data_IF_313015032437
#
_entry.id   IF_313015032437
#
_cell.length_a   1.000
_cell.length_b   1.000
_cell.length_c   1.000
_cell.angle_alpha   90.00
_cell.angle_beta   90.00
_cell.angle_gamma   90.00
#
_symmetry.space_group_name_H-M   'P 1'
#
loop_
_entity.id
_entity.type
_entity.pdbx_description
1 polymer ?
#
# COMPACT_ATOMS: atom_id res chain seq x y z
N UNK A 1 5.43 0.83 -19.64
CA UNK A 1 5.88 1.74 -18.79
C UNK A 1 4.65 2.81 -18.13
N UNK A 2 4.85 3.48 -16.79
CA UNK A 2 3.76 4.66 -16.50
C UNK A 2 4.32 5.90 -16.36
N UNK A 3 4.03 6.71 -17.01
CA UNK A 3 4.43 8.06 -16.95
C UNK A 3 3.54 9.06 -16.34
N UNK A 4 4.00 10.15 -15.08
CA UNK A 4 3.00 10.53 -14.42
C UNK A 4 3.90 12.02 -14.82
N UNK A 5 2.91 13.09 -15.71
CA UNK A 5 3.61 14.04 -15.99
C UNK A 5 2.85 15.88 -15.51
N UNK A 6 3.27 16.38 -14.56
CA UNK A 6 2.70 17.61 -14.38
C UNK A 6 1.40 17.73 -13.76
N UNK A 7 1.42 16.05 -13.00
CA UNK A 7 0.08 16.20 -12.10
C UNK A 7 -0.38 16.83 -11.24
N UNK A 8 -1.54 17.96 -11.03
CA UNK A 8 -1.94 18.17 -9.97
C UNK A 8 -3.08 17.57 -9.24
N UNK A 9 -3.66 17.91 -8.01
CA UNK A 9 -5.11 18.16 -8.00
C UNK A 9 -6.01 18.34 -6.70
N UNK A 10 -6.95 19.39 -6.81
CA UNK A 10 -7.18 19.93 -5.55
C UNK A 10 -8.72 19.61 -5.19
N UNK A 11 -9.27 19.26 -4.37
CA UNK A 11 -10.46 19.47 -4.24
C UNK A 11 -11.02 20.97 -3.28
N UNK A 12 -11.84 21.31 -4.01
CA UNK A 12 -12.41 22.81 -4.01
C UNK A 12 -11.19 23.64 -3.51
N UNK A 13 -11.01 24.29 -2.53
CA UNK A 13 -9.82 25.07 -2.11
C UNK A 13 -8.61 24.42 -1.38
N UNK A 14 -8.69 22.76 -0.97
CA UNK A 14 -7.53 22.56 -0.73
C UNK A 14 -6.97 21.28 -2.02
N UNK A 15 -5.56 22.11 -2.40
CA UNK A 15 -4.94 21.58 -3.40
C UNK A 15 -4.16 20.06 -2.46
N UNK A 16 -4.15 19.00 -3.14
CA UNK A 16 -3.49 17.70 -2.90
C UNK A 16 -2.10 17.44 -2.86
N UNK A 17 -1.94 17.70 -4.16
CA UNK A 17 -0.44 17.51 -4.72
C UNK A 17 -0.54 18.72 -5.93
N UNK A 18 0.72 19.32 -6.30
CA UNK A 18 0.84 19.86 -7.20
C UNK A 18 1.86 19.67 -8.44
N UNK A 19 2.16 19.57 -9.90
CA UNK A 19 3.57 19.61 -10.40
C UNK A 19 4.05 18.13 -10.43
N UNK A 20 3.39 17.27 -9.95
CA UNK A 20 4.04 15.97 -9.94
C UNK A 20 4.49 15.42 -10.81
N UNK A 21 6.02 14.45 -10.99
CA UNK A 21 6.62 13.98 -12.09
C UNK A 21 7.14 12.96 -11.85
N UNK A 22 6.48 11.93 -11.96
CA UNK A 22 7.32 10.63 -11.46
C UNK A 22 6.98 9.50 -13.16
N UNK A 23 8.31 8.32 -12.86
CA UNK A 23 8.44 7.47 -13.62
C UNK A 23 7.98 6.23 -13.15
N UNK A 24 7.48 5.07 -13.62
CA UNK A 24 7.58 3.86 -12.76
C UNK A 24 8.09 3.08 -14.43
N UNK A 25 9.14 1.92 -13.93
CA UNK A 25 9.78 1.44 -14.86
C UNK A 25 9.95 -0.15 -14.84
N UNK A 26 9.28 -1.20 -15.32
CA UNK A 26 9.23 -2.77 -15.06
C UNK A 26 10.12 -3.11 -14.16
N UNK A 27 9.98 -4.10 -13.79
CA UNK A 27 11.18 -5.16 -12.63
C UNK A 27 11.25 -4.24 -11.29
N UNK A 28 10.42 -3.34 -11.28
CA UNK A 28 10.44 -2.46 -10.16
C UNK A 28 9.13 -2.20 -9.16
N UNK A 29 9.31 -2.61 -7.43
CA UNK A 29 7.98 -2.41 -6.77
C UNK A 29 8.34 -0.64 -5.84
N UNK A 30 7.21 -0.45 -6.13
CA UNK A 30 7.05 1.24 -5.56
C UNK A 30 6.29 1.01 -4.22
N UNK A 31 6.89 1.57 -3.36
CA UNK A 31 5.64 1.83 -1.66
C UNK A 31 6.09 3.27 -1.87
N UNK A 32 4.13 3.17 -1.86
CA UNK A 32 3.84 4.70 -1.50
C UNK A 32 3.14 4.63 -0.25
N UNK A 33 4.19 5.91 0.72
CA UNK A 33 4.21 6.10 1.81
C UNK A 33 3.57 7.41 1.85
N UNK A 34 3.11 7.96 3.74
CA UNK A 34 2.55 9.17 3.99
C UNK A 34 1.52 8.99 5.00
N UNK A 35 1.45 10.26 5.54
CA UNK A 35 -0.05 10.41 6.44
C UNK A 35 -0.98 10.22 6.07
N UNK A 36 -1.78 9.41 7.01
CA UNK A 36 -3.28 9.73 6.95
C UNK A 36 -4.04 10.42 6.24
N UNK A 37 -4.68 10.85 5.33
CA UNK A 37 -5.29 11.94 4.29
C UNK A 37 -4.38 12.25 3.87
N UNK A 38 -3.12 12.00 3.44
CA UNK A 38 -2.21 13.03 2.63
C UNK A 38 -2.32 12.59 1.03
N UNK A 39 -3.60 11.69 0.56
CA UNK A 39 -3.90 11.59 -0.53
C UNK A 39 -2.99 10.18 -1.33
N UNK A 40 -2.82 9.71 -0.40
CA UNK A 40 -2.21 7.97 -0.83
C UNK A 40 -2.91 7.22 -1.93
N UNK A 41 -4.14 6.95 -1.29
CA UNK A 41 -5.18 6.32 -1.95
C UNK A 41 -5.91 7.17 -3.30
N UNK A 42 -5.64 8.41 -3.07
CA UNK A 42 -6.40 9.28 -4.33
C UNK A 42 -5.19 9.29 -5.30
N UNK A 43 -3.90 9.14 -5.19
CA UNK A 43 -3.13 9.16 -6.61
C UNK A 43 -2.83 7.97 -7.03
N UNK A 44 -3.71 6.78 -6.41
CA UNK A 44 -3.86 5.29 -6.85
C UNK A 44 -4.55 5.43 -8.12
N UNK A 45 -6.02 5.91 -7.54
CA UNK A 45 -6.95 6.25 -8.32
C UNK A 45 -6.43 6.93 -9.49
N UNK A 46 -6.00 8.40 -9.84
CA UNK A 46 -5.09 8.46 -10.67
C UNK A 46 -4.66 7.41 -11.74
N UNK A 47 -3.70 7.08 -11.02
CA UNK A 47 -3.10 6.21 -11.84
C UNK A 47 -3.78 5.22 -12.50
N UNK A 48 -4.57 4.62 -11.65
CA UNK A 48 -5.57 3.63 -12.34
C UNK A 48 -6.75 4.20 -13.30
N UNK A 49 -6.19 5.63 -13.61
CA UNK A 49 -7.38 6.04 -14.56
C UNK A 49 -9.06 6.69 -13.52
N UNK A 50 -9.19 6.22 -12.41
CA UNK A 50 -10.65 6.13 -11.90
C UNK A 50 -10.84 7.99 -11.15
N UNK A 51 -9.57 8.42 -11.60
CA UNK A 51 -9.63 10.10 -11.34
C UNK A 51 -9.42 10.75 -12.33
N UNK A 52 -9.68 11.97 -12.48
CA UNK A 52 -8.68 12.69 -13.71
C UNK A 52 -8.07 13.62 -12.93
N UNK A 53 -7.04 14.60 -13.04
CA UNK A 53 -6.26 15.29 -12.52
C UNK A 53 -6.55 16.21 -13.08
N UNK A 54 -6.96 17.53 -12.17
CA UNK A 54 -6.82 19.11 -12.47
C UNK A 54 -5.95 19.22 -13.40
N UNK A 55 -4.70 18.76 -13.44
CA UNK A 55 -3.52 19.51 -14.50
C UNK A 55 -2.97 17.93 -14.59
N UNK A 56 -2.19 18.36 -16.03
CA UNK A 56 -1.04 17.56 -16.40
C UNK A 56 -2.15 15.90 -16.67
N UNK A 57 -1.20 14.85 -16.84
CA UNK A 57 -1.49 13.50 -17.30
C UNK A 57 -0.53 12.30 -16.74
N UNK A 58 -1.63 11.17 -16.80
CA UNK A 58 -0.95 10.05 -16.36
C UNK A 58 -1.17 9.17 -18.27
N UNK A 59 0.40 8.63 -18.39
CA UNK A 59 0.52 7.93 -19.90
C UNK A 59 1.14 6.45 -19.54
N UNK A 60 0.15 5.58 -20.13
CA UNK A 60 0.48 3.94 -20.09
C UNK A 60 1.15 3.60 -21.39
N UNK A 61 2.09 2.83 -21.90
CA UNK A 61 2.86 2.39 -23.04
C UNK A 61 1.81 1.35 -23.30
N UNK A 62 1.40 1.33 -24.72
CA UNK A 62 0.05 0.47 -25.64
C UNK A 62 0.52 -0.85 -25.05
N UNK A 63 -0.59 -1.76 -24.96
CA UNK A 63 -0.53 -3.33 -24.71
C UNK A 63 -0.31 -3.45 -23.31
N UNK A 64 0.05 -2.83 -22.61
CA UNK A 64 0.19 -3.27 -20.80
C UNK A 64 -0.66 -3.31 -20.10
N UNK A 65 -1.47 -4.17 -19.73
CA UNK A 65 -2.30 -4.23 -18.98
C UNK A 65 -2.09 -4.23 -17.41
N UNK A 66 -3.30 -3.36 -16.92
CA UNK A 66 -3.03 -2.88 -15.86
C UNK A 66 -4.12 -3.43 -14.65
N UNK A 67 -4.07 -4.24 -13.69
CA UNK A 67 -4.79 -4.59 -12.78
C UNK A 67 -4.50 -3.82 -11.25
N UNK A 68 -5.83 -3.44 -10.76
CA UNK A 68 -6.20 -2.63 -9.80
C UNK A 68 -7.09 -3.66 -8.70
N UNK A 69 -6.20 -4.34 -7.10
CA UNK A 69 -7.16 -4.11 -5.88
C UNK A 69 -8.29 -3.63 -5.84
N UNK A 70 -9.10 -3.79 -6.29
CA UNK A 70 -10.85 -2.94 -5.76
C UNK A 70 -11.44 -3.85 -4.70
N UNK A 71 -12.03 -2.98 -3.93
CA UNK A 71 -12.07 -3.41 -2.52
C UNK A 71 -14.00 -3.28 -2.40
N UNK A 72 -14.42 -3.59 -3.32
CA UNK A 72 -15.80 -3.85 -3.74
C UNK A 72 -16.08 -5.35 -3.72
N UNK A 73 -16.77 -5.43 -2.64
CA UNK A 73 -17.15 -7.36 -2.16
C UNK A 73 -18.36 -7.50 -2.96
N UNK A 74 -18.89 -6.52 -2.69
CA UNK A 74 -20.20 -6.94 -3.49
C UNK A 74 -20.88 -7.06 -4.82
N UNK A 75 -19.88 -6.83 -5.67
CA UNK A 75 -19.63 -7.21 -7.17
C UNK A 75 -19.95 -8.67 -7.72
N UNK A 76 -19.45 -9.30 -7.02
CA UNK A 76 -19.31 -10.37 -7.36
C UNK A 76 -20.06 -11.33 -6.58
N UNK A 77 -21.26 -11.37 -6.04
CA UNK A 77 -21.91 -11.94 -4.94
C UNK A 77 -22.33 -13.41 -5.34
N UNK A 78 -22.66 -13.60 -6.54
CA UNK A 78 -23.17 -14.59 -7.39
C UNK A 78 -22.62 -15.33 -8.23
N UNK A 79 -21.09 -14.86 -8.37
CA UNK A 79 -20.02 -15.28 -9.05
C UNK A 79 -19.28 -16.53 -8.06
N UNK A 80 -18.76 -17.69 -8.61
CA UNK A 80 -18.10 -18.83 -8.22
C UNK A 80 -16.64 -17.69 -7.95
N UNK A 81 -16.34 -18.48 -6.77
CA UNK A 81 -14.78 -17.69 -5.97
C UNK A 81 -13.78 -18.39 -7.32
N UNK A 82 -13.54 -19.12 -8.06
CA UNK A 82 -12.56 -19.28 -9.31
C UNK A 82 -12.98 -18.29 -10.26
N UNK A 83 -13.93 -18.53 -10.86
CA UNK A 83 -14.68 -17.88 -11.87
C UNK A 83 -14.32 -15.57 -11.68
N UNK A 84 -13.94 -15.24 -10.51
CA UNK A 84 -14.10 -14.33 -9.88
C UNK A 84 -12.24 -14.08 -10.27
N UNK A 85 -11.76 -14.97 -10.04
CA UNK A 85 -10.05 -14.91 -9.79
C UNK A 85 -9.85 -14.77 -11.53
N UNK A 86 -10.50 -15.20 -12.66
CA UNK A 86 -10.01 -15.36 -13.71
C UNK A 86 -11.16 -14.46 -14.22
N UNK A 87 -12.12 -13.97 -13.80
CA UNK A 87 -12.43 -12.71 -14.49
C UNK A 87 -11.07 -11.52 -14.04
N UNK A 88 -10.00 -11.53 -13.39
CA UNK A 88 -8.81 -10.35 -13.10
C UNK A 88 -8.16 -10.62 -14.54
N UNK A 89 -8.17 -11.10 -15.56
CA UNK A 89 -7.84 -11.15 -17.03
C UNK A 89 -9.37 -11.38 -17.97
N UNK A 90 -9.78 -10.12 -18.18
CA UNK A 90 -10.93 -9.56 -18.69
C UNK A 90 -11.13 -10.17 -20.08
N UNK A 91 -9.78 -10.03 -20.89
CA UNK A 91 -10.05 -10.61 -22.72
C UNK A 91 -10.22 -12.43 -22.36
N UNK A 92 -9.56 -12.64 -21.73
CA UNK A 92 -9.49 -14.43 -21.07
C UNK A 92 -11.07 -15.04 -20.68
N UNK A 93 -11.14 -13.84 -19.67
CA UNK A 93 -12.77 -14.56 -19.80
C UNK A 93 -13.78 -13.99 -20.52
N UNK A 94 -13.67 -13.37 -20.88
CA UNK A 94 -15.04 -13.07 -22.32
C UNK A 94 -14.13 -14.41 -23.69
N UNK A 95 -13.01 -14.36 -24.16
CA UNK A 95 -12.86 -15.34 -24.27
C UNK A 95 -13.48 -17.32 -24.08
N UNK A 96 -13.54 -17.09 -23.22
CA UNK A 96 -14.21 -18.46 -22.31
C UNK A 96 -15.64 -18.99 -22.73
N UNK A 97 -16.26 -17.15 -22.02
CA UNK A 97 -17.73 -17.15 -22.27
C UNK A 97 -17.95 -17.32 -24.29
N UNK A 98 -17.57 -16.53 -24.65
CA UNK A 98 -17.57 -16.43 -26.29
C UNK A 98 -17.33 -17.84 -26.60
N UNK A 99 -16.59 -18.76 -26.50
CA UNK A 99 -16.41 -19.92 -27.03
C UNK A 99 -17.47 -21.07 -26.30
N UNK A 100 -18.05 -20.90 -24.79
CA UNK A 100 -19.22 -21.58 -24.34
C UNK A 100 -20.25 -21.37 -25.06
N UNK A 101 -20.76 -20.09 -25.59
CA UNK A 101 -21.80 -19.93 -25.65
C UNK A 101 -21.43 -20.29 -27.27
N UNK A 102 -20.99 -20.02 -28.15
CA UNK A 102 -20.01 -20.85 -29.37
C UNK A 102 -20.67 -22.22 -29.94
N UNK A 103 -19.85 -22.85 -28.92
CA UNK A 103 -20.12 -24.45 -28.70
C UNK A 103 -21.69 -24.69 -28.06
N UNK A 104 -22.59 -23.92 -27.58
CA UNK A 104 -24.14 -24.23 -27.52
C UNK A 104 -25.20 -23.88 -28.42
N UNK A 105 -24.38 -23.10 -29.74
CA UNK A 105 -25.52 -22.75 -30.66
C UNK A 105 -25.82 -24.03 -31.08
N UNK A 106 -27.71 -24.26 -31.66
CA UNK A 106 -28.02 -25.66 -31.97
C UNK A 106 -27.65 -25.84 -33.48
N UNK A 107 -27.28 -24.50 -34.34
CA UNK A 107 -26.96 -24.54 -35.57
C UNK A 107 -25.50 -23.61 -35.67
N UNK A 108 -24.31 -24.85 -35.86
CA UNK A 108 -22.97 -24.72 -35.62
C UNK A 108 -22.47 -24.03 -37.39
N UNK A 109 -22.34 -23.23 -38.04
CA UNK A 109 -22.05 -22.95 -39.11
C UNK A 109 -20.95 -23.15 -39.26
N UNK A 110 -20.40 -22.97 -40.83
CA UNK A 110 -18.62 -22.92 -40.94
C UNK A 110 -17.69 -21.79 -40.77
N UNK A 111 -18.97 -20.38 -40.52
CA UNK A 111 -18.39 -18.89 -40.34
C UNK A 111 -18.14 -19.01 -38.06
N UNK A 112 -19.03 -19.80 -37.52
CA UNK A 112 -18.36 -19.83 -36.29
C UNK A 112 -17.48 -20.80 -35.89
N UNK A 113 -17.07 -21.99 -36.79
CA UNK A 113 -15.81 -22.91 -37.16
C UNK A 113 -14.88 -22.12 -37.04
N UNK A 114 -14.61 -21.02 -37.85
CA UNK A 114 -13.61 -19.82 -37.87
C UNK A 114 -13.16 -19.48 -36.85
N UNK A 115 -14.10 -19.14 -36.29
CA UNK A 115 -14.55 -17.93 -34.91
C UNK A 115 -14.09 -18.92 -33.68
N UNK A 116 -14.80 -20.18 -33.82
CA UNK A 116 -14.14 -21.05 -32.80
C UNK A 116 -12.28 -21.18 -33.16
N UNK A 117 -11.87 -21.12 -34.18
CA UNK A 117 -10.25 -21.65 -33.96
C UNK A 117 -9.62 -20.26 -33.65
N UNK A 118 -10.17 -18.49 -34.26
CA UNK A 118 -9.44 -17.88 -33.51
C UNK A 118 -9.41 -17.44 -32.43
N UNK A 119 -10.84 -17.87 -32.01
CA UNK A 119 -10.87 -17.97 -30.13
C UNK A 119 -9.92 -18.78 -29.71
N UNK A 120 -9.75 -20.31 -30.35
CA UNK A 120 -8.84 -21.47 -29.87
C UNK A 120 -7.28 -20.40 -29.38
N UNK A 121 -6.97 -19.91 -30.41
CA UNK A 121 -5.91 -19.31 -30.82
C UNK A 121 -5.15 -18.68 -29.76
N UNK A 122 -5.88 -17.12 -29.65
CA UNK A 122 -5.95 -16.35 -29.02
C UNK A 122 -5.92 -17.05 -27.24
N UNK A 123 -6.63 -17.77 -26.94
CA UNK A 123 -6.65 -18.69 -25.59
C UNK A 123 -5.73 -19.54 -24.85
N UNK A 124 -4.78 -20.00 -26.34
CA UNK A 124 -3.68 -20.38 -26.24
C UNK A 124 -2.72 -19.67 -25.73
N UNK A 125 -2.55 -18.52 -26.67
CA UNK A 125 -1.70 -17.56 -26.39
C UNK A 125 -1.53 -16.59 -24.83
N UNK A 126 -2.99 -16.47 -24.35
CA UNK A 126 -3.17 -16.03 -23.37
C UNK A 126 -3.03 -17.36 -21.86
N UNK A 127 -2.73 -18.62 -22.29
CA UNK A 127 -2.56 -19.58 -21.19
C UNK A 127 -3.48 -20.00 -20.60
N UNK A 128 -4.40 -19.87 -21.38
CA UNK A 128 -6.22 -20.13 -20.98
C UNK A 128 -6.69 -21.32 -20.35
N UNK A 129 -5.42 -22.34 -21.17
CA UNK A 129 -5.92 -23.81 -20.32
C UNK A 129 -4.96 -24.13 -19.16
N UNK A 130 -4.54 -23.42 -18.23
CA UNK A 130 -3.78 -23.17 -17.38
C UNK A 130 -4.87 -22.42 -16.40
N UNK A 131 -5.52 -21.63 -16.81
CA UNK A 131 -6.61 -20.40 -16.36
C UNK A 131 -6.89 -21.15 -15.01
N UNK A 132 -7.50 -22.52 -14.63
CA UNK A 132 -8.41 -22.90 -13.73
C UNK A 132 -6.73 -23.52 -12.88
N UNK A 133 -6.05 -23.92 -12.91
CA UNK A 133 -4.91 -24.48 -11.91
C UNK A 133 -4.01 -23.37 -11.38
N UNK A 134 -4.06 -21.82 -12.40
CA UNK A 134 -3.56 -20.98 -12.25
C UNK A 134 -4.03 -19.82 -11.16
N UNK A 135 -5.78 -19.82 -11.38
CA UNK A 135 -6.28 -19.59 -10.10
C UNK A 135 -6.52 -19.97 -9.14
N UNK A 136 -6.50 -21.96 -9.02
CA UNK A 136 -6.32 -22.35 -7.68
C UNK A 136 -5.34 -22.16 -7.07
N UNK A 137 -4.14 -21.79 -7.66
CA UNK A 137 -3.10 -21.85 -6.98
C UNK A 137 -2.18 -20.50 -6.36
N UNK A 138 -3.33 -19.48 -6.81
CA UNK A 138 -3.07 -17.92 -5.99
C UNK A 138 -3.89 -18.27 -5.17
N UNK A 139 -5.47 -18.37 -5.30
CA UNK A 139 -6.56 -18.83 -3.92
C UNK A 139 -5.66 -19.97 -2.85
N UNK A 140 -5.23 -21.11 -2.81
CA UNK A 140 -4.49 -21.77 -2.48
C UNK A 140 -3.71 -20.92 -1.24
N UNK A 141 -2.53 -19.96 -2.18
CA UNK A 141 -1.57 -19.34 -1.46
C UNK A 141 -1.59 -18.31 -0.84
N UNK A 142 -3.54 -17.98 -0.96
CA UNK A 142 -3.81 -16.91 0.22
C UNK A 142 -4.30 -17.54 0.98
N UNK A 143 -4.51 -19.00 1.18
CA UNK A 143 -5.27 -19.58 2.37
C UNK A 143 -6.45 -19.97 2.08
N UNK A 144 -6.83 -19.54 0.64
CA UNK A 144 -8.57 -20.51 0.65
C UNK A 144 -8.54 -21.75 -0.08
N UNK A 145 -9.32 -22.37 0.58
CA UNK A 145 -9.31 -23.85 0.53
C UNK A 145 -10.10 -24.21 -0.47
N UNK A 146 -9.57 -25.38 -1.04
CA UNK A 146 -10.55 -25.97 -2.36
C UNK A 146 -11.73 -26.39 -2.56
N UNK A 147 -12.47 -26.45 -1.21
CA UNK A 147 -13.95 -26.97 -1.19
C UNK A 147 -14.51 -25.46 -1.16
N UNK A 148 -13.90 -23.94 -0.76
CA UNK A 148 -14.51 -22.38 -1.23
C UNK A 148 -14.51 -22.42 -2.55
N UNK A 149 -13.34 -23.02 -3.49
CA UNK A 149 -13.08 -22.60 -4.90
C UNK A 149 -14.14 -22.79 -5.67
N UNK A 150 -15.42 -23.42 -5.78
CA UNK A 150 -16.34 -23.81 -6.26
C UNK A 150 -18.10 -22.68 -6.02
N UNK A 151 -17.78 -22.56 -4.39
CA UNK A 151 -18.69 -21.69 -3.87
C UNK A 151 -18.94 -20.23 -4.82
N UNK A 152 -20.03 -19.63 -4.47
CA UNK A 152 -20.22 -18.35 -4.34
C UNK A 152 -20.00 -17.74 -3.31
N UNK A 153 -19.31 -16.21 -3.83
CA UNK A 153 -18.61 -15.21 -3.38
C UNK A 153 -19.37 -14.73 -1.86
N UNK A 154 -20.98 -14.67 -2.31
CA UNK A 154 -21.84 -14.44 -1.25
C UNK A 154 -21.61 -15.77 0.28
N UNK A 155 -21.14 -16.81 0.03
CA UNK A 155 -20.84 -17.86 0.89
C UNK A 155 -19.56 -17.43 1.92
N UNK A 156 -18.57 -16.31 1.20
CA UNK A 156 -17.12 -16.45 2.16
C UNK A 156 -17.76 -15.77 2.51
N UNK A 157 -16.43 -15.85 4.28
CA UNK A 157 -16.65 -14.19 4.84
C UNK A 157 -16.08 -13.09 4.53
N UNK A 158 -16.23 -11.99 5.17
CA UNK A 158 -15.71 -10.54 4.96
C UNK A 158 -14.50 -10.40 4.39
N UNK A 159 -13.36 -11.81 5.12
CA UNK A 159 -12.09 -11.37 5.19
C UNK A 159 -11.66 -12.33 4.23
N UNK A 160 -12.40 -13.29 3.46
CA UNK A 160 -12.48 -14.50 2.61
C UNK A 160 -12.35 -13.78 1.32
N UNK A 161 -13.18 -12.81 1.25
CA UNK A 161 -13.64 -12.01 -0.04
C UNK A 161 -12.62 -11.42 -0.65
N UNK A 162 -11.57 -10.48 0.48
CA UNK A 162 -10.76 -9.66 -0.20
C UNK A 162 -9.70 -10.58 -0.17
N UNK A 163 -9.32 -11.95 -0.20
CA UNK A 163 -8.31 -12.79 -0.39
C UNK A 163 -8.47 -13.21 -1.59
N UNK A 164 -10.26 -13.10 -2.01
CA UNK A 164 -10.33 -13.64 -3.58
C UNK A 164 -9.99 -12.44 -4.67
N UNK A 165 -10.25 -11.55 -4.16
CA UNK A 165 -10.18 -10.14 -5.02
C UNK A 165 -8.90 -9.43 -5.17
N UNK A 166 -8.04 -9.74 -4.07
CA UNK A 166 -6.48 -9.79 -4.18
C UNK A 166 -5.53 -11.03 -5.24
N UNK A 167 -6.54 -12.44 -5.22
CA UNK A 167 -6.54 -13.60 -6.30
C UNK A 167 -6.38 -12.74 -7.52
N UNK A 168 -7.61 -11.88 -7.39
CA UNK A 168 -8.20 -11.51 -9.21
C UNK A 168 -7.51 -10.42 -9.49
N UNK A 169 -6.92 -9.46 -8.63
CA UNK A 169 -5.79 -8.49 -9.18
C UNK A 169 -4.62 -9.37 -9.64
N UNK A 170 -3.93 -10.72 -9.19
CA UNK A 170 -2.55 -11.02 -9.15
C UNK A 170 -2.77 -11.50 -10.51
N UNK A 171 -3.92 -12.58 -10.89
CA UNK A 171 -4.25 -13.44 -11.83
C UNK A 171 -3.63 -12.88 -13.57
N UNK A 172 -3.10 -13.99 -14.04
CA UNK A 172 -2.54 -13.56 -15.23
C UNK A 172 -1.27 -12.81 -15.37
N UNK A 173 -0.52 -12.47 -14.46
CA UNK A 173 0.74 -11.79 -13.91
C UNK A 173 0.57 -10.18 -14.86
N UNK A 174 0.09 -9.35 -14.32
CA UNK A 174 -0.43 -8.18 -14.99
C UNK A 174 1.20 -7.00 -14.92
N UNK A 175 1.25 -6.51 -16.33
CA UNK A 175 2.21 -5.70 -16.46
C UNK A 175 2.56 -4.55 -15.37
N UNK A 176 0.98 -3.61 -15.38
CA UNK A 176 0.85 -3.11 -13.99
C UNK A 176 0.15 -3.69 -12.75
N UNK A 177 0.60 -3.69 -11.66
CA UNK A 177 -0.11 -4.16 -10.63
C UNK A 177 -0.69 -2.87 -9.28
N UNK A 178 -1.32 -2.66 -8.97
CA UNK A 178 -1.76 -1.61 -8.27
C UNK A 178 -2.62 -1.92 -7.24
N UNK A 179 -2.29 -1.60 -5.71
CA UNK A 179 -2.35 -2.66 -4.52
C UNK A 179 -2.91 -1.50 -3.73
N UNK A 180 -4.13 -1.21 -2.88
CA UNK A 180 -3.97 -0.47 -1.49
C UNK A 180 -4.18 -1.58 0.11
N UNK A 181 -3.04 -1.54 0.73
CA UNK A 181 -3.57 -1.95 1.84
C UNK A 181 -3.44 -3.69 1.58
N UNK A 182 -2.82 -4.44 0.30
CA UNK A 182 -3.22 -5.91 0.31
C UNK A 182 -2.45 -6.60 1.67
N UNK A 183 -1.73 -6.49 2.34
CA UNK A 183 -2.18 -6.87 3.74
C UNK A 183 -2.77 -7.24 4.79
N UNK A 184 -3.86 -6.36 4.61
CA UNK A 184 -5.36 -6.00 5.56
C UNK A 184 -6.11 -8.07 5.17
N UNK A 185 -6.79 -8.38 6.54
CA UNK A 185 -6.94 -9.57 6.72
C UNK A 185 -5.87 -10.79 5.88
N UNK A 186 -4.96 -10.51 5.82
CA UNK A 186 -3.67 -11.74 5.29
C UNK A 186 -3.00 -12.26 6.89
N UNK A 187 -3.07 -13.67 6.72
CA UNK A 187 -2.45 -13.99 7.97
C UNK A 187 -0.90 -14.19 7.72
N UNK A 188 -0.17 -14.65 8.50
CA UNK A 188 1.50 -14.10 8.23
C UNK A 188 1.80 -15.10 7.27
N UNK A 189 1.43 -16.36 7.05
CA UNK A 189 1.66 -17.87 5.91
C UNK A 189 1.21 -16.97 4.16
N UNK A 190 -0.08 -16.38 4.65
CA UNK A 190 -0.66 -15.34 3.17
C UNK A 190 0.43 -14.12 2.93
N UNK A 191 0.66 -13.08 3.82
CA UNK A 191 1.58 -12.04 4.08
C UNK A 191 3.05 -12.62 2.93
N UNK A 192 3.88 -13.68 3.65
CA UNK A 192 5.21 -14.33 3.00
C UNK A 192 5.06 -15.12 1.40
N UNK A 193 3.55 -15.79 1.32
CA UNK A 193 2.94 -16.00 0.23
C UNK A 193 3.18 -14.88 -0.87
N UNK A 194 2.33 -14.16 -0.72
CA UNK A 194 2.51 -13.06 -1.42
C UNK A 194 3.58 -11.61 -2.07
N UNK A 195 4.78 -11.73 -0.37
CA UNK A 195 5.98 -11.19 -0.64
C UNK A 195 6.43 -11.91 -2.00
N UNK A 196 6.79 -13.46 -1.89
CA UNK A 196 7.19 -14.31 -2.77
C UNK A 196 6.55 -14.15 -4.41
N UNK A 197 5.82 -13.67 -4.14
CA UNK A 197 4.80 -13.85 -5.56
C UNK A 197 5.19 -12.57 -6.01
N UNK A 198 5.22 -11.40 -5.50
CA UNK A 198 5.64 -9.91 -6.13
C UNK A 198 6.94 -9.91 -6.51
N UNK A 199 7.63 -10.72 -5.79
CA UNK A 199 9.00 -10.35 -6.05
C UNK A 199 9.38 -11.37 -6.82
N UNK A 200 8.56 -12.52 -7.84
CA UNK A 200 8.79 -13.22 -8.70
C UNK A 200 8.42 -12.25 -10.24
N UNK A 201 7.60 -11.37 -10.05
CA UNK A 201 7.22 -10.27 -11.12
C UNK A 201 8.18 -9.43 -11.74
N UNK A 202 9.22 -10.18 -12.11
CA UNK A 202 10.63 -9.37 -12.61
C UNK A 202 10.21 -8.36 -14.29
N UNK A 203 8.92 -8.67 -14.74
CA UNK A 203 8.57 -8.02 -15.76
C UNK A 203 7.27 -6.90 -15.80
N UNK A 204 6.92 -6.74 -14.45
CA UNK A 204 5.74 -6.14 -13.75
C UNK A 204 6.74 -4.51 -12.95
N UNK A 205 5.20 -3.74 -13.34
CA UNK A 205 5.53 -2.77 -12.44
C UNK A 205 4.53 -2.88 -11.21
N UNK A 206 4.87 -2.66 -9.92
CA UNK A 206 4.35 -2.96 -9.13
C UNK A 206 3.70 -1.60 -7.97
N UNK A 207 2.68 -1.18 -7.50
CA UNK A 207 2.75 -0.20 -6.93
C UNK A 207 1.80 -0.33 -5.72
N UNK A 208 2.10 -0.29 -4.89
CA UNK A 208 1.35 -0.95 -3.54
C UNK A 208 1.54 0.58 -2.49
N UNK A 209 0.48 0.83 -1.39
CA UNK A 209 0.22 1.20 -0.49
C UNK A 209 0.38 0.24 0.52
N UNK A 210 1.00 0.45 2.09
CA UNK A 210 0.96 -0.34 2.74
C UNK A 210 1.41 0.29 3.99
N UNK A 211 0.89 0.39 5.19
CA UNK A 211 1.32 0.84 6.31
C UNK A 211 2.27 -0.61 7.52
N UNK A 212 2.45 -1.77 6.83
CA UNK A 212 3.17 -2.38 7.07
C UNK A 212 4.82 -2.10 6.82
N UNK A 213 5.33 -1.83 7.51
CA UNK A 213 6.98 -1.77 7.12
C UNK A 213 7.94 -2.54 6.84
N UNK A 214 6.95 -3.92 7.42
CA UNK A 214 8.39 -5.51 7.39
C UNK A 214 7.70 -5.64 5.73
N UNK A 215 6.48 -5.85 5.34
CA UNK A 215 6.45 -5.92 3.93
C UNK A 215 6.91 -4.53 3.04
N UNK A 216 7.14 -3.70 3.13
CA UNK A 216 7.06 -2.42 2.03
C UNK A 216 9.22 -3.00 1.83
N UNK A 217 9.52 -3.44 3.13
CA UNK A 217 10.88 -3.26 3.23
C UNK A 217 11.09 -4.65 2.58
N UNK A 218 10.86 -5.67 2.20
CA UNK A 218 10.80 -6.98 1.65
C UNK A 218 11.06 -6.79 0.39
N UNK A 219 9.81 -5.84 -0.35
CA UNK A 219 9.22 -6.11 -1.75
C UNK A 219 9.41 -4.86 -2.54
N UNK A 220 9.76 -3.75 -1.95
CA UNK A 220 10.14 -2.46 -2.38
C UNK A 220 11.34 -2.42 -2.87
N UNK A 221 11.99 -1.36 -3.95
CA UNK A 221 12.88 -1.03 -4.40
C UNK A 221 13.12 0.52 -4.89
N UNK A 222 11.44 1.04 -4.01
CA UNK A 222 11.56 2.31 -4.60
C UNK A 222 10.41 2.84 -3.66
N UNK A 223 10.24 3.96 -2.92
CA UNK A 223 9.29 4.43 -2.41
C UNK A 223 9.23 6.13 -2.58
N UNK A 224 7.79 5.81 -2.90
CA UNK A 224 7.64 7.18 -3.18
C UNK A 224 6.80 8.17 -1.73
N UNK A 225 7.16 8.84 -1.75
CA UNK A 225 6.82 9.98 -0.02
C UNK A 225 5.80 10.84 -0.83
N UNK A 226 4.69 10.95 -0.02
CA UNK A 226 3.23 11.60 -0.25
C UNK A 226 3.40 12.93 1.35
N UNK A 227 4.07 13.91 0.60
CA UNK A 227 3.91 14.50 1.95
C UNK A 227 3.54 16.05 1.46
N UNK A 228 2.98 16.95 2.24
CA UNK A 228 3.18 18.50 2.14
C UNK A 228 2.52 18.68 0.97
N UNK A 229 1.98 18.17 0.16
CA UNK A 229 1.11 18.12 -1.09
C UNK A 229 2.31 17.86 -2.41
N UNK A 230 3.77 17.41 -2.02
CA UNK A 230 4.50 16.88 -2.46
C UNK A 230 4.89 15.26 -2.88
N UNK A 231 4.95 14.96 -4.04
CA UNK A 231 5.26 13.47 -4.07
C UNK A 231 6.64 13.29 -4.63
N UNK A 232 7.32 12.76 -4.15
CA UNK A 232 8.64 12.47 -3.79
C UNK A 232 9.09 10.86 -3.86
N UNK A 233 10.24 10.39 -5.37
CA UNK A 233 10.37 9.32 -5.47
C UNK A 233 12.02 9.42 -4.73
N UNK A 234 12.32 7.58 -3.71
CA UNK A 234 13.28 7.49 -3.69
C UNK A 234 13.76 6.04 -3.85
N UNK A 235 15.17 6.03 -4.62
CA UNK A 235 15.59 4.59 -4.82
C UNK A 235 16.15 4.26 -3.71
N UNK A 236 15.65 2.80 -3.48
CA UNK A 236 15.53 2.06 -2.11
C UNK A 236 14.31 1.45 -1.52
N UNK A 237 14.80 0.88 -0.24
CA UNK A 237 13.82 0.57 0.02
C UNK A 237 13.12 1.33 1.36
N UNK A 238 12.14 0.71 2.47
CA UNK A 238 11.69 1.07 3.50
C UNK A 238 13.49 2.27 4.29
N UNK A 239 13.37 1.37 5.04
CA UNK A 239 14.41 1.43 5.94
C UNK A 239 15.58 2.58 4.99
N UNK A 240 15.91 2.48 3.63
CA UNK A 240 16.95 3.38 3.59
C UNK A 240 16.08 4.64 2.66
N UNK A 241 15.23 4.63 2.90
CA UNK A 241 14.34 5.87 2.78
C UNK A 241 14.09 6.74 4.37
N UNK A 242 13.82 5.38 5.39
CA UNK A 242 13.90 6.47 6.72
C UNK A 242 15.15 6.94 6.90
N UNK A 243 16.13 6.48 7.28
CA UNK A 243 17.34 6.73 7.69
C UNK A 243 17.89 7.95 6.74
N UNK A 244 17.89 8.07 5.45
CA UNK A 244 17.83 8.94 4.39
C UNK A 244 17.20 10.48 4.70
N UNK A 245 15.84 10.53 5.35
CA UNK A 245 14.96 11.29 5.27
C UNK A 245 15.43 11.67 7.02
N UNK A 246 15.65 11.21 8.06
CA UNK A 246 16.07 11.64 9.24
C UNK A 246 17.43 12.07 9.37
N UNK A 247 18.24 12.02 8.20
CA UNK A 247 19.81 12.32 8.23
C UNK A 247 19.52 13.94 7.29
N UNK A 248 18.26 13.96 6.34
CA UNK A 248 18.34 15.12 5.60
C UNK A 248 17.53 16.10 6.50
N UNK A 249 16.79 15.89 7.58
CA UNK A 249 16.24 16.53 8.71
C UNK A 249 16.78 17.36 9.81
N UNK A 250 17.78 16.21 9.95
CA UNK A 250 18.60 16.80 10.76
C UNK A 250 19.95 17.47 10.44
N UNK A 251 20.48 17.40 8.96
CA UNK A 251 20.80 18.62 7.86
C UNK A 251 20.67 19.75 7.70
N UNK A 252 19.17 19.74 7.99
CA UNK A 252 18.34 21.25 7.31
C UNK A 252 18.48 21.59 8.73
N UNK A 253 18.02 21.01 10.13
CA UNK A 253 17.89 21.74 11.29
C UNK A 253 19.12 22.26 12.04
N UNK A 254 20.25 21.83 11.16
CA UNK A 254 21.64 21.99 11.51
C UNK A 254 21.84 23.20 10.87
N UNK A 255 21.63 23.12 9.87
CA UNK A 255 21.84 24.49 8.60
C UNK A 255 21.10 25.46 9.19
N UNK A 256 19.72 25.65 9.46
CA UNK A 256 19.19 26.55 9.96
C UNK A 256 19.35 26.80 11.07
N UNK A 257 20.27 26.40 12.16
CA UNK A 257 20.54 26.78 13.28
C UNK A 257 21.61 27.61 13.08
N UNK A 258 22.70 27.29 12.17
CA UNK A 258 24.02 28.03 11.72
C UNK A 258 22.92 29.41 11.12
N UNK A 259 22.49 29.34 10.24
CA UNK A 259 21.74 30.23 9.69
C UNK A 259 21.14 31.42 10.66
N UNK A 260 20.83 31.02 11.75
CA UNK A 260 20.01 31.59 12.80
C UNK A 260 21.01 32.55 14.05
N UNK A 261 22.20 31.50 13.89
CA UNK A 261 23.08 31.89 14.33
C UNK A 261 23.66 33.31 14.46
N UNK A 262 24.13 32.88 12.43
CA UNK A 262 24.76 34.35 11.55
C UNK A 262 23.73 35.29 11.06
N UNK A 263 22.61 35.40 11.47
CA UNK A 263 21.58 36.00 11.43
C UNK A 263 21.57 37.11 12.80
N UNK A 264 21.46 36.56 13.79
CA UNK A 264 21.75 36.86 14.89
C UNK A 264 22.91 37.83 14.96
N UNK A 265 24.34 37.50 14.54
CA UNK A 265 25.29 38.50 14.91
C UNK A 265 25.38 39.52 13.90
N UNK A 266 24.59 39.21 12.58
CA UNK A 266 24.59 40.04 11.55
C UNK A 266 23.41 41.50 12.04
N UNK A 267 22.58 41.03 12.25
CA UNK A 267 21.78 41.74 13.66
C UNK A 267 22.17 42.47 14.10
N UNK A 268 22.88 42.72 15.22
CA UNK A 268 23.79 42.87 16.55
C UNK A 268 24.67 43.60 16.01
N UNK A 269 25.70 43.15 14.91
CA UNK A 269 26.51 44.25 13.78
C UNK A 269 26.12 45.39 13.16
N UNK A 270 24.88 45.43 12.78
CA UNK A 270 23.87 46.37 12.16
C UNK A 270 23.72 47.54 13.50
N UNK A 271 22.92 46.79 14.48
CA UNK A 271 22.38 47.71 15.36
C UNK A 271 23.48 48.93 16.00
N UNK A 272 24.48 47.62 16.26
CA UNK A 272 26.17 48.76 17.34
C UNK A 272 26.18 49.72 16.19
N UNK A 273 26.45 49.23 14.78
CA UNK A 273 27.51 49.85 13.99
C UNK A 273 26.67 51.03 12.33
N UNK A 274 25.24 50.91 12.88
CA UNK A 274 24.28 52.09 12.00
C UNK A 274 24.43 53.09 12.10
N UNK A 275 24.76 53.57 13.12
CA UNK A 275 25.05 55.12 13.40
C UNK A 275 26.32 55.90 13.20
N UNK A 276 27.55 54.71 13.23
CA UNK A 276 28.75 55.00 13.12
C UNK A 276 29.40 55.60 11.58
N UNK A 277 29.55 56.89 10.99
CA UNK A 277 30.36 57.39 9.81
C UNK A 277 31.36 56.62 9.48
N UNK A 278 32.41 55.94 10.32
CA UNK A 278 33.38 55.80 9.77
C UNK A 278 33.20 53.65 9.11
N UNK A 279 31.85 52.99 9.79
CA UNK A 279 31.35 51.89 10.11
C UNK A 279 30.30 51.59 8.71
N UNK A 280 29.70 52.27 8.37
CA UNK A 280 28.40 52.60 7.32
C UNK A 280 28.49 51.76 6.84
N UNK A 281 29.57 51.69 5.55
CA UNK A 281 29.55 50.93 4.91
C UNK A 281 29.61 49.45 4.73
N UNK A 282 30.16 49.54 6.04
CA UNK A 282 30.37 47.81 6.19
C UNK A 282 29.04 47.10 6.92
N UNK A 283 27.98 48.11 7.63
CA UNK A 283 26.84 47.66 8.07
C UNK A 283 26.12 47.58 6.57
N UNK A 284 26.34 48.49 5.76
CA UNK A 284 25.15 48.55 4.24
C UNK A 284 25.74 47.10 3.79
N UNK A 285 26.77 46.65 3.70
CA UNK A 285 27.52 45.33 3.16
C UNK A 285 26.69 44.33 4.18
N UNK A 286 26.78 44.40 5.29
CA UNK A 286 26.22 43.21 6.22
C UNK A 286 24.60 43.24 6.34
N UNK A 287 24.46 44.32 5.83
CA UNK A 287 22.58 44.71 5.56
C UNK A 287 22.13 43.75 4.30
N UNK A 288 22.85 43.76 2.94
CA UNK A 288 22.90 42.98 2.07
C UNK A 288 22.93 41.42 2.05
N UNK A 289 23.81 41.09 3.33
CA UNK A 289 24.02 39.32 3.41
C UNK A 289 23.35 39.24 4.36
N UNK A 290 22.34 39.98 5.38
CA UNK A 290 21.16 39.24 5.79
C UNK A 290 19.92 38.92 4.96
N UNK A 291 19.54 40.20 4.02
CA UNK A 291 18.51 40.01 2.94
C UNK A 291 18.75 38.88 2.10
N UNK A 292 20.09 37.70 1.76
CA UNK A 292 20.54 36.78 1.76
C UNK A 292 20.36 35.51 1.88
N UNK A 293 20.49 35.69 3.38
CA UNK A 293 20.22 34.48 4.21
C UNK A 293 18.75 34.24 4.36
N UNK A 294 18.50 33.01 3.95
CA UNK A 294 17.04 32.46 4.49
C UNK A 294 17.12 31.15 5.18
N UNK A 295 15.82 31.23 5.90
CA UNK A 295 16.03 30.26 6.89
C UNK A 295 15.27 29.16 6.15
N UNK A 296 15.49 28.16 5.98
CA UNK A 296 14.13 26.93 5.67
C UNK A 296 13.40 26.95 6.45
N UNK A 297 12.37 27.13 6.03
CA UNK A 297 11.50 26.86 6.99
C UNK A 297 10.77 25.26 7.28
N UNK A 298 11.14 24.56 8.13
CA UNK A 298 11.47 22.76 8.39
C UNK A 298 9.70 22.78 8.53
N UNK A 299 8.70 22.69 7.90
CA UNK A 299 7.31 21.87 8.36
C UNK A 299 7.48 20.79 9.34
N UNK A 300 6.47 20.67 10.65
CA UNK A 300 6.95 19.83 11.69
C UNK A 300 6.04 18.72 10.56
N UNK A 301 6.55 17.50 10.29
CA UNK A 301 6.45 16.21 9.83
C UNK A 301 5.11 16.11 10.82
N UNK A 302 3.89 15.56 9.93
CA UNK A 302 2.63 15.31 10.25
C UNK A 302 2.45 13.65 10.30
N UNK A 303 3.85 12.79 10.18
CA UNK A 303 3.98 11.59 10.73
C UNK A 303 4.57 11.51 12.65
N UNK A 304 3.78 12.45 13.07
CA UNK A 304 4.29 12.10 14.79
C UNK A 304 2.82 11.27 15.18
N UNK A 305 3.72 10.54 15.60
CA UNK A 305 2.79 9.35 16.47
C UNK A 305 2.41 10.81 17.83
N UNK A 306 0.98 10.55 18.14
CA UNK A 306 0.67 10.84 19.13
C UNK A 306 1.12 10.38 20.68
N UNK A 307 1.85 10.81 21.59
CA UNK A 307 2.18 10.49 22.76
C UNK A 307 0.98 9.68 23.97
N UNK A 308 0.39 9.23 23.64
CA UNK A 308 -0.21 8.39 24.12
C UNK A 308 0.39 7.72 25.61
N UNK A 309 0.29 8.48 26.67
CA UNK A 309 0.98 8.01 28.00
C UNK A 309 -0.53 7.35 28.75
N UNK A 310 0.17 6.06 29.16
CA UNK A 310 -0.69 5.50 30.36
C UNK A 310 -0.11 6.01 31.86
N UNK A 311 -0.99 6.15 32.43
CA UNK A 311 -0.69 6.15 34.13
C UNK A 311 -1.37 5.87 35.06
N UNK A 312 -1.27 4.79 35.77
CA UNK A 312 -2.05 3.37 36.26
C UNK A 312 -2.64 4.45 37.16
N UNK A 313 -4.30 4.15 37.79
CA UNK A 313 -4.52 4.91 39.18
C UNK A 313 -3.79 3.84 40.13
N UNK A 314 -3.21 2.98 39.97
CA UNK A 314 -2.45 2.21 41.27
C UNK A 314 -1.27 1.46 40.52
N UNK A 315 -0.04 1.41 41.35
CA UNK A 315 1.00 0.41 41.20
C UNK A 315 0.53 -1.31 40.82
N UNK A 316 0.71 -1.42 39.95
CA UNK A 316 0.23 -2.91 39.25
C UNK A 316 2.02 -3.78 40.33
N UNK A 317 1.07 -4.91 41.00
CA UNK A 317 2.01 -5.90 41.48
C UNK A 317 3.45 -6.55 40.37
N UNK A 318 3.97 -7.60 40.99
CA UNK A 318 4.97 -8.30 40.27
C UNK A 318 4.10 -9.10 39.13
N UNK A 319 3.04 -9.97 39.65
CA UNK A 319 2.24 -10.90 39.19
C UNK A 319 1.10 -9.90 38.53
N UNK A 320 1.11 -9.70 37.30
CA UNK A 320 -0.56 -8.65 36.69
C UNK A 320 -1.59 -9.89 36.15
N UNK A 321 -0.87 -11.18 35.44
CA UNK A 321 -1.97 -12.15 34.83
C UNK A 321 -1.80 -13.34 35.32
N UNK A 322 -2.32 -14.61 35.53
CA UNK A 322 -2.29 -15.43 35.60
C UNK A 322 -3.46 -16.43 35.11
N UNK A 323 -3.41 -17.54 33.79
CA UNK A 323 -4.12 -17.96 33.30
C UNK A 323 -4.20 -19.32 33.27
N UNK A 324 -5.20 -19.93 34.12
CA UNK A 324 -4.82 -21.72 34.12
C UNK A 324 -5.71 -22.27 32.84
N UNK A 325 -5.49 -23.68 32.75
CA UNK A 325 -6.53 -24.14 31.73
C UNK A 325 -7.48 -24.00 31.04
N UNK A 326 -7.32 -22.66 31.19
CA UNK A 326 -8.62 -21.69 29.39
C UNK A 326 -8.84 -22.83 28.75
N UNK A 327 -10.13 -23.23 28.49
CA UNK A 327 -10.97 -23.86 27.36
C UNK A 327 -11.89 -23.04 27.09
N UNK A 328 -12.25 -22.90 25.55
CA UNK A 328 -13.69 -21.96 25.12
C UNK A 328 -13.56 -22.61 24.02
N UNK A 329 -15.17 -22.67 23.69
CA UNK A 329 -16.21 -23.12 22.52
C UNK A 329 -17.00 -22.21 22.07
N UNK A 330 -16.92 -22.11 20.74
CA UNK A 330 -17.67 -20.21 19.77
C UNK A 330 -18.03 -21.33 19.12
N UNK A 331 -19.45 -21.65 18.55
CA UNK A 331 -20.34 -21.97 17.70
C UNK A 331 -19.71 -23.79 17.73
N UNK A 332 -19.74 -24.26 18.34
CA UNK A 332 -19.48 -26.00 18.23
C UNK A 332 -17.86 -26.21 18.34
N UNK A 333 -16.55 -25.00 17.62
CA UNK A 333 -15.69 -25.47 17.41
C UNK A 333 -15.18 -25.08 18.55
N UNK A 334 -14.07 -25.93 19.73
CA UNK A 334 -13.01 -25.90 20.57
C UNK A 334 -12.01 -24.86 19.90
N UNK A 335 -12.05 -23.13 20.54
CA UNK A 335 -11.40 -22.19 19.69
C UNK A 335 -9.96 -21.93 20.92
N UNK A 336 -10.17 -22.69 21.92
CA UNK A 336 -9.07 -22.46 22.98
C UNK A 336 -8.96 -23.85 23.88
N UNK A 337 -7.69 -24.64 23.98
CA UNK A 337 -8.03 -25.57 24.85
C UNK A 337 -6.51 -25.63 25.57
N UNK A 338 -7.54 -25.57 26.85
CA UNK A 338 -6.26 -25.60 28.21
C UNK A 338 -5.14 -25.07 28.30
N UNK A 339 -5.16 -23.68 27.70
CA UNK A 339 -4.43 -22.59 27.80
C UNK A 339 -4.00 -22.09 28.98
N UNK A 340 -2.66 -21.73 29.43
CA UNK A 340 -1.96 -21.30 30.27
C UNK A 340 -0.72 -20.41 30.51
N UNK A 341 -0.88 -19.51 30.42
CA UNK A 341 0.41 -18.76 30.83
C UNK A 341 -0.07 -17.62 31.83
N UNK A 342 1.31 -17.13 32.08
CA UNK A 342 1.52 -16.12 33.33
C UNK A 342 2.11 -14.42 32.80
N UNK A 343 1.35 -13.66 32.72
CA UNK A 343 2.05 -12.25 32.76
C UNK A 343 3.12 -11.60 33.83
N UNK A 344 3.66 -10.80 33.68
CA UNK A 344 4.58 -10.16 34.72
C UNK A 344 4.73 -8.55 34.78
N UNK A 345 5.03 -7.63 35.43
CA UNK A 345 4.81 -6.16 35.30
C UNK A 345 5.37 -5.93 33.92
N UNK A 346 6.61 -6.35 33.39
CA UNK A 346 7.31 -5.47 32.21
C UNK A 346 7.30 -6.43 31.25
N UNK A 347 6.25 -7.14 31.33
CA UNK A 347 6.47 -8.42 30.23
C UNK A 347 5.34 -7.78 28.71
N UNK A 348 6.44 -7.74 27.61
CA UNK A 348 5.74 -7.14 26.17
C UNK A 348 5.45 -8.77 25.56
N UNK A 349 3.99 -9.18 25.29
CA UNK A 349 3.10 -10.44 24.65
C UNK A 349 2.95 -10.45 23.45
N UNK A 350 2.83 -10.64 22.42
CA UNK A 350 2.51 -10.93 21.57
C UNK A 350 1.97 -12.32 21.18
N UNK A 351 0.62 -12.19 20.72
CA UNK A 351 -0.35 -13.15 20.89
C UNK A 351 -0.56 -13.19 18.84
N UNK A 352 0.25 -15.06 18.77
CA UNK A 352 0.15 -15.41 17.16
C UNK A 352 -0.93 -16.67 17.21
N UNK A 353 -1.72 -16.50 16.25
CA UNK A 353 -2.49 -17.61 15.90
C UNK A 353 -4.23 -17.28 15.28
N UNK A 354 -4.73 -17.96 15.41
CA UNK A 354 -6.23 -17.66 14.74
C UNK A 354 -6.45 -16.58 15.27
N UNK A 355 -7.71 -15.83 14.64
CA UNK A 355 -8.20 -14.53 14.49
C UNK A 355 -9.37 -14.47 15.91
N UNK A 356 -9.88 -15.84 15.57
CA UNK A 356 -11.02 -15.49 16.73
C UNK A 356 -10.64 -16.35 17.64
N UNK A 357 -9.75 -17.05 17.88
CA UNK A 357 -9.12 -17.50 19.15
C UNK A 357 -8.40 -16.68 20.16
N UNK A 358 -7.72 -15.44 19.46
CA UNK A 358 -6.82 -14.57 20.34
C UNK A 358 -8.06 -13.43 20.41
N UNK A 359 -8.87 -13.28 19.71
CA UNK A 359 -10.73 -12.14 19.88
C UNK A 359 -11.19 -12.88 21.36
N UNK A 360 -11.02 -14.05 21.05
CA UNK A 360 -11.93 -14.57 22.35
C UNK A 360 -11.36 -14.69 23.57
N UNK A 361 -10.11 -15.12 23.38
CA UNK A 361 -8.91 -15.01 24.68
C UNK A 361 -9.01 -13.28 24.96
N UNK A 362 -8.91 -12.30 24.46
CA UNK A 362 -9.04 -11.25 24.83
C UNK A 362 -10.31 -10.67 25.48
N UNK A 363 -11.32 -11.04 24.87
CA UNK A 363 -12.52 -10.90 25.05
C UNK A 363 -12.85 -11.74 26.95
N UNK A 364 -12.68 -12.77 27.25
CA UNK A 364 -11.96 -13.27 27.98
C UNK A 364 -11.53 -12.57 29.49
N UNK A 365 -10.20 -11.78 28.83
CA UNK A 365 -9.17 -11.64 29.70
C UNK A 365 -10.01 -9.89 30.37
N UNK A 366 -10.42 -9.07 29.52
CA UNK A 366 -11.60 -8.03 29.73
C UNK A 366 -12.44 -8.23 30.14
N UNK A 367 -13.22 -9.31 30.68
CA UNK A 367 -14.55 -9.75 31.20
C UNK A 367 -15.84 -9.55 30.44
#
# INVERSE_FOLDING_TARGET
MLQVTNVGLRFGDKELYKDVNLKFTKGNCYGIIGANGAGKTTFLKILAGDIEPNTGSVSITEKERMSVLRQDHFKYEEETVLNVVIMGHERLYQIMQEKDALYMKPDFSEEDGIKAAELEGEFAELDGWDAETNAERLLMGLGITKDLHYKQMKELTGGEKVKVLLAQALFGKPEILIMDEPTNHLDFQSINWLNNFIMDLEDSIVIVVSHDRHFLNQICTNIVDVDFGKIQMYVGNYDFWYESSQLALQLAKDQNKKAEEKIAQLKEFIARFSSNASKAKQATSRKKQLEKLEVTEIQPSRRRYPYVGFTPEREIGNEVLEVEGLTKTVDGVKVLDNVSFRLDREDKVAFMGDEIAITTLFNILMG
#
